data_IF_512678799762
#
_entry.id   IF_512678799762
#
_cell.length_a   1.000
_cell.length_b   1.000
_cell.length_c   1.000
_cell.angle_alpha   90.00
_cell.angle_beta   90.00
_cell.angle_gamma   90.00
#
_symmetry.space_group_name_H-M   'P 1'
#
loop_
_entity.id
_entity.type
_entity.pdbx_description
1 polymer ?
#
# COMPACT_ATOMS: atom_id res chain seq x y z
N UNK A 1 25.09 13.05 24.15
CA UNK A 1 24.97 13.03 22.54
C UNK A 1 25.47 14.06 21.78
N UNK A 2 26.52 14.60 21.08
CA UNK A 2 26.57 16.41 20.59
C UNK A 2 25.88 16.10 19.70
N UNK A 3 24.67 17.25 19.44
CA UNK A 3 23.69 17.14 18.48
C UNK A 3 24.04 17.69 17.08
N UNK A 4 25.45 18.39 16.86
CA UNK A 4 26.34 19.21 15.87
C UNK A 4 26.89 17.71 15.31
N UNK A 5 27.38 16.40 16.10
CA UNK A 5 27.64 15.37 15.49
C UNK A 5 26.85 14.44 14.66
N UNK A 6 25.49 14.04 15.28
CA UNK A 6 24.36 13.50 15.00
C UNK A 6 24.00 14.57 13.98
N UNK A 7 23.56 15.97 13.92
CA UNK A 7 23.87 16.46 11.95
C UNK A 7 24.99 16.16 11.37
N UNK A 8 26.22 15.70 11.68
CA UNK A 8 27.08 15.62 10.57
C UNK A 8 27.15 14.36 9.88
N UNK A 9 26.54 13.22 11.05
CA UNK A 9 25.80 11.70 10.84
C UNK A 9 24.70 11.99 9.42
N UNK A 10 23.95 12.42 10.07
CA UNK A 10 22.32 13.01 8.76
C UNK A 10 23.31 13.49 7.55
N UNK A 11 24.27 14.16 7.53
CA UNK A 11 24.24 15.23 6.30
C UNK A 11 25.47 14.06 5.69
N UNK A 12 26.09 13.14 6.53
CA UNK A 12 27.00 12.17 5.55
C UNK A 12 25.96 10.92 5.08
N UNK A 13 24.79 10.67 6.16
CA UNK A 13 23.97 9.81 5.43
C UNK A 13 23.17 10.18 3.86
N UNK A 14 22.89 11.50 4.14
CA UNK A 14 21.90 11.65 2.71
C UNK A 14 23.15 11.64 1.83
N UNK A 15 24.11 12.40 1.85
CA UNK A 15 25.08 12.02 0.62
C UNK A 15 25.37 10.72 -0.01
N UNK A 16 25.63 10.02 1.05
CA UNK A 16 25.97 8.30 0.72
C UNK A 16 24.55 8.19 0.31
N UNK A 17 23.51 8.37 0.46
CA UNK A 17 22.36 8.28 -0.32
C UNK A 17 21.91 8.57 -1.80
N UNK A 18 22.44 9.92 -2.07
CA UNK A 18 22.61 10.42 -3.02
C UNK A 18 23.88 9.77 -3.94
N UNK A 19 24.14 9.76 -4.00
CA UNK A 19 25.01 8.97 -4.68
C UNK A 19 25.15 7.37 -5.36
N UNK A 20 23.60 6.72 -4.77
CA UNK A 20 23.59 5.79 -4.77
C UNK A 20 22.00 5.59 -5.61
N UNK A 21 21.69 6.83 -5.97
CA UNK A 21 20.81 7.55 -7.03
C UNK A 21 21.22 7.90 -8.13
N UNK A 22 22.30 7.92 -8.56
CA UNK A 22 23.31 8.31 -9.52
C UNK A 22 22.90 6.48 -10.70
N UNK A 23 22.37 6.66 -12.00
CA UNK A 23 22.24 5.58 -12.33
C UNK A 23 23.24 5.18 -13.12
N UNK A 24 23.61 3.89 -12.54
CA UNK A 24 25.19 2.93 -13.44
C UNK A 24 25.12 2.52 -14.36
N UNK A 25 24.47 3.64 -15.44
CA UNK A 25 23.62 3.02 -16.43
C UNK A 25 25.20 3.50 -17.67
N UNK A 26 25.41 2.14 -18.44
CA UNK A 26 26.35 1.64 -18.92
C UNK A 26 27.50 2.94 -20.17
N UNK A 27 28.46 2.74 -20.17
CA UNK A 27 29.10 3.56 -21.43
C UNK A 27 29.33 2.19 -22.41
N UNK A 28 28.67 1.88 -23.48
CA UNK A 28 28.90 1.45 -24.69
C UNK A 28 29.15 2.61 -25.64
N UNK A 29 30.69 2.17 -25.63
CA UNK A 29 31.23 3.26 -26.70
C UNK A 29 31.24 2.48 -28.18
N UNK A 30 30.42 2.94 -29.21
CA UNK A 30 30.39 2.48 -30.78
C UNK A 30 30.15 3.73 -31.33
N UNK A 31 31.38 4.10 -32.24
CA UNK A 31 31.04 5.28 -32.47
C UNK A 31 31.08 5.01 -34.20
N UNK A 32 29.58 6.01 -34.57
CA UNK A 32 30.29 6.73 -35.70
C UNK A 32 28.18 7.44 -36.05
N UNK A 33 28.57 9.00 -36.27
CA UNK A 33 27.67 9.49 -36.69
C UNK A 33 26.04 9.78 -36.84
N UNK A 34 25.76 11.23 -36.60
CA UNK A 34 24.66 11.59 -37.10
C UNK A 34 23.23 11.85 -37.22
N UNK A 35 22.76 13.13 -35.88
CA UNK A 35 21.48 14.06 -36.44
C UNK A 35 20.31 13.59 -35.72
N UNK A 36 19.98 14.04 -35.06
CA UNK A 36 18.61 15.29 -35.12
C UNK A 36 17.58 14.42 -34.77
N UNK A 37 16.05 15.71 -33.94
CA UNK A 37 14.89 15.36 -33.83
C UNK A 37 14.99 14.44 -32.70
N UNK A 38 14.04 15.54 -31.12
CA UNK A 38 12.99 16.43 -31.31
C UNK A 38 11.96 16.46 -29.76
N UNK A 39 12.67 17.88 -29.31
CA UNK A 39 11.45 18.51 -28.59
C UNK A 39 10.51 16.83 -27.59
N UNK A 40 10.58 17.52 -26.64
CA UNK A 40 9.21 17.40 -25.28
C UNK A 40 9.01 16.48 -24.90
N UNK A 41 9.11 15.81 -23.58
CA UNK A 41 8.60 15.25 -22.30
C UNK A 41 8.84 15.20 -21.25
N UNK A 42 8.46 15.92 -20.36
CA UNK A 42 8.63 16.40 -19.09
C UNK A 42 7.05 15.54 -18.09
N UNK A 43 7.77 14.06 -17.96
CA UNK A 43 6.26 13.65 -16.97
C UNK A 43 7.45 13.03 -15.80
N UNK A 44 6.96 14.05 -14.56
CA UNK A 44 7.44 12.91 -13.15
C UNK A 44 7.13 11.65 -13.44
N UNK A 45 7.76 10.34 -13.47
CA UNK A 45 7.26 9.22 -13.22
C UNK A 45 7.48 9.30 -11.78
N UNK A 46 6.96 8.94 -10.48
CA UNK A 46 6.20 8.72 -9.51
C UNK A 46 7.18 7.22 -9.38
N UNK A 47 7.78 6.93 -8.29
CA UNK A 47 8.10 5.38 -8.30
C UNK A 47 6.66 4.78 -7.75
N UNK A 48 6.47 4.02 -9.23
CA UNK A 48 5.58 2.70 -8.69
C UNK A 48 6.48 1.98 -8.59
N UNK A 49 7.02 0.99 -7.33
CA UNK A 49 7.82 0.45 -7.44
C UNK A 49 6.76 -0.71 -7.38
N UNK A 50 6.01 -1.34 -8.53
CA UNK A 50 5.41 -2.50 -8.48
C UNK A 50 6.09 -3.82 -8.53
N UNK A 51 6.79 -3.99 -6.94
CA UNK A 51 6.92 -5.36 -6.49
C UNK A 51 6.08 -5.92 -7.31
N UNK A 52 6.33 -7.29 -7.79
CA UNK A 52 5.54 -7.95 -8.89
C UNK A 52 4.87 -8.98 -7.65
N UNK A 53 3.20 -8.17 -7.20
CA UNK A 53 2.70 -8.83 -6.58
C UNK A 53 1.75 -9.83 -7.13
N UNK A 54 2.77 -11.39 -6.30
CA UNK A 54 1.99 -12.59 -6.60
C UNK A 54 0.62 -13.02 -5.89
N UNK A 55 -0.18 -12.55 -6.30
CA UNK A 55 -1.52 -12.23 -5.78
C UNK A 55 -2.13 -13.71 -5.48
N UNK A 56 -1.51 -14.70 -6.43
CA UNK A 56 -2.12 -16.03 -5.56
C UNK A 56 -1.66 -17.12 -5.13
N UNK A 57 -0.34 -16.22 -3.90
CA UNK A 57 0.33 -17.45 -2.82
C UNK A 57 -0.02 -16.11 -1.47
N UNK A 58 -0.40 -15.23 -1.29
CA UNK A 58 -0.80 -14.69 -0.26
C UNK A 58 -2.32 -14.96 0.51
N UNK A 59 -2.25 -15.07 1.63
CA UNK A 59 -3.04 -15.71 2.14
C UNK A 59 -3.90 -14.98 3.24
N UNK A 60 -4.93 -14.16 3.41
CA UNK A 60 -5.41 -13.67 4.80
C UNK A 60 -5.16 -14.64 6.17
N UNK A 61 -4.48 -13.73 7.00
CA UNK A 61 -4.46 -14.37 8.06
C UNK A 61 -5.41 -13.60 9.15
N UNK A 62 -5.37 -12.04 9.42
CA UNK A 62 -5.93 -11.77 10.41
C UNK A 62 -6.66 -10.42 10.17
N UNK A 63 -7.95 -10.19 10.31
CA UNK A 63 -8.61 -9.04 10.00
C UNK A 63 -7.82 -8.20 10.65
N UNK A 64 -8.42 -6.68 10.28
CA UNK A 64 -7.75 -5.29 11.05
C UNK A 64 -8.65 -4.66 11.82
N UNK A 65 -9.44 -4.53 12.95
CA UNK A 65 -10.31 -3.91 13.59
C UNK A 65 -10.93 -2.36 13.70
N UNK A 66 -9.77 -2.16 13.64
CA UNK A 66 -9.00 -0.87 14.30
C UNK A 66 -9.33 -0.03 12.72
N UNK A 67 -9.00 -0.27 11.37
CA UNK A 67 -8.92 0.09 10.64
C UNK A 67 -10.44 0.06 10.08
N UNK A 68 -11.23 -0.44 10.39
CA UNK A 68 -13.12 -0.47 9.98
C UNK A 68 -13.47 0.92 9.63
N UNK A 69 -14.17 0.80 8.32
CA UNK A 69 -14.92 2.38 8.61
C UNK A 69 -15.92 1.41 8.28
N UNK A 70 -17.54 2.18 7.59
CA UNK A 70 -18.68 2.78 7.22
C UNK A 70 -18.33 1.19 5.85
N UNK A 71 -17.22 1.35 5.24
CA UNK A 71 -17.17 0.46 4.08
C UNK A 71 -16.33 -0.58 3.69
N UNK A 72 -15.14 -0.56 4.43
CA UNK A 72 -14.18 -1.24 4.51
C UNK A 72 -13.25 -2.12 5.64
N UNK A 73 -13.20 -3.23 4.72
CA UNK A 73 -12.29 -4.25 6.27
C UNK A 73 -10.92 -3.98 5.44
N UNK A 74 -10.13 -4.28 6.54
CA UNK A 74 -8.35 -4.42 6.43
C UNK A 74 -7.96 -5.43 6.18
N UNK A 75 -7.27 -6.64 6.02
CA UNK A 75 -7.03 -7.58 6.32
C UNK A 75 -5.26 -7.72 6.19
N UNK A 76 -4.97 -7.94 6.84
CA UNK A 76 -3.45 -8.70 7.02
C UNK A 76 -2.83 -9.89 6.30
N UNK A 77 -1.95 -10.04 5.45
CA UNK A 77 -1.58 -11.48 4.24
C UNK A 77 -0.30 -11.96 5.21
N UNK A 78 -0.04 -12.99 4.41
CA UNK A 78 0.62 -14.18 5.34
C UNK A 78 2.48 -13.96 4.53
N UNK A 79 2.23 -13.08 3.25
CA UNK A 79 3.60 -12.06 3.29
C UNK A 79 3.51 -10.63 2.99
N UNK A 80 3.21 -10.40 4.66
CA UNK A 80 3.28 -9.37 5.50
C UNK A 80 2.78 -8.12 4.65
N UNK A 81 2.14 -7.97 4.09
CA UNK A 81 1.17 -6.94 3.00
C UNK A 81 -0.40 -6.85 3.76
N UNK A 82 -0.76 -5.66 3.25
CA UNK A 82 -2.06 -5.60 3.74
C UNK A 82 -2.98 -5.21 2.43
N UNK A 83 -4.00 -5.90 3.23
CA UNK A 83 -5.38 -6.10 1.60
C UNK A 83 -6.09 -4.96 2.30
N UNK A 84 -7.31 -4.08 1.55
CA UNK A 84 -8.76 -3.36 1.94
C UNK A 84 -9.51 -3.72 1.12
N UNK A 85 -10.56 -4.18 1.25
CA UNK A 85 -11.33 -4.78 0.78
C UNK A 85 -12.55 -3.40 0.61
N UNK A 86 -13.41 -2.84 -0.64
CA UNK A 86 -14.49 -1.82 0.06
C UNK A 86 -15.27 -2.50 -0.68
N UNK A 87 -16.69 -2.14 0.12
CA UNK A 87 -17.96 -2.75 0.07
C UNK A 87 -18.58 -1.03 -0.76
N UNK A 88 -19.69 -1.54 -1.73
CA UNK A 88 -20.28 -0.17 -2.43
C UNK A 88 -21.32 0.09 -1.32
N UNK A 89 -21.58 -0.93 -0.42
CA UNK A 89 -23.03 -0.06 0.86
C UNK A 89 -21.96 -0.83 2.38
N UNK A 90 -22.44 0.36 3.26
CA UNK A 90 -22.49 0.04 4.88
C UNK A 90 -22.59 -1.25 4.87
N UNK A 91 -21.44 -1.71 5.39
CA UNK A 91 -20.89 -3.21 6.26
C UNK A 91 -20.99 -2.44 7.49
N UNK A 92 -20.24 -1.84 8.21
CA UNK A 92 -19.73 -1.46 9.71
C UNK A 92 -21.10 -0.90 10.70
N UNK A 93 -21.25 -0.53 11.34
CA UNK A 93 -22.84 0.67 12.07
C UNK A 93 -21.30 0.98 13.11
N UNK A 94 -21.68 2.00 13.90
CA UNK A 94 -20.89 2.76 14.48
C UNK A 94 -21.49 2.73 15.95
N UNK A 95 -20.56 2.04 17.04
CA UNK A 95 -20.94 2.65 18.25
C UNK A 95 -19.88 2.90 18.88
N UNK A 96 -20.66 3.85 20.46
CA UNK A 96 -19.15 4.27 21.14
C UNK A 96 -18.12 4.76 20.15
N UNK A 97 -17.82 5.19 18.57
CA UNK A 97 -16.92 5.55 18.13
C UNK A 97 -16.11 4.76 18.20
N UNK A 98 -16.84 3.25 17.86
CA UNK A 98 -16.33 1.69 17.41
C UNK A 98 -16.89 1.71 16.25
N UNK A 99 -16.26 1.00 15.47
CA UNK A 99 -16.77 0.39 14.27
C UNK A 99 -16.99 -1.03 14.54
N UNK A 100 -18.21 -1.50 14.32
CA UNK A 100 -18.82 -2.78 14.63
C UNK A 100 -19.65 -3.65 13.07
N UNK A 101 -19.75 -5.34 13.34
CA UNK A 101 -20.06 -5.55 12.70
C UNK A 101 -21.44 -5.81 12.23
N UNK A 102 -22.22 -5.65 11.55
CA UNK A 102 -23.53 -6.03 11.00
C UNK A 102 -23.94 -7.52 10.62
N UNK A 103 -24.43 -8.04 11.94
CA UNK A 103 -25.09 -9.39 11.94
C UNK A 103 -26.39 -9.63 11.38
N UNK A 104 -26.08 -9.83 10.17
CA UNK A 104 -27.26 -10.38 9.34
C UNK A 104 -28.00 -12.12 9.69
N UNK A 105 -27.36 -12.20 10.74
CA UNK A 105 -28.34 -14.05 10.75
C UNK A 105 -29.31 -14.19 11.09
N UNK A 106 -30.44 -14.69 10.36
CA UNK A 106 -31.75 -14.98 10.44
C UNK A 106 -31.93 -15.76 11.59
N UNK A 107 -33.29 -15.53 12.30
CA UNK A 107 -34.12 -16.37 13.38
C UNK A 107 -35.14 -16.91 12.59
N UNK A 108 -35.87 -18.33 12.85
CA UNK A 108 -37.15 -18.52 12.51
C UNK A 108 -37.34 -18.49 13.45
N UNK A 109 -38.62 -17.28 13.84
CA UNK A 109 -39.73 -17.37 14.60
C UNK A 109 -40.79 -18.31 14.55
N UNK A 110 -41.03 -19.33 15.03
CA UNK A 110 -41.92 -20.38 15.00
C UNK A 110 -43.22 -20.13 16.21
N UNK A 111 -43.88 -19.03 15.51
CA UNK A 111 -45.57 -19.26 15.56
C UNK A 111 -45.86 -20.15 15.78
N UNK A 112 -46.07 -21.45 16.35
CA UNK A 112 -46.82 -22.50 16.16
C UNK A 112 -48.25 -22.79 17.21
N UNK A 113 -48.39 -21.53 17.52
CA UNK A 113 -49.83 -21.71 17.84
C UNK A 113 -50.81 -21.58 17.23
N UNK A 114 -51.50 -22.29 16.56
CA UNK A 114 -53.05 -22.66 15.62
C UNK A 114 -53.68 -23.37 14.73
N UNK A 115 -53.94 -24.79 15.53
CA UNK A 115 -54.78 -25.81 15.67
C UNK A 115 -55.41 -26.41 16.69
#
# INVERSE_FOLDING_TARGET
MNMRFLRLCSIALILALLINLLPAQAIALDLDEIKMADTSGETLSEENSSAEFDEGSAKIIAEIPEKRTAFTKDYQLSNGFHMSVVYPEVVHYEDNGQWKEIDNTLKLSGNGNNR
#
